data_IF_747920748111
#
_entry.id   IF_747920748111
#
_cell.length_a   1.000
_cell.length_b   1.000
_cell.length_c   1.000
_cell.angle_alpha   90.00
_cell.angle_beta   90.00
_cell.angle_gamma   90.00
#
_symmetry.space_group_name_H-M   'P 1'
#
loop_
_entity.id
_entity.type
_entity.pdbx_description
1 polymer ?
#
# COMPACT_ATOMS: atom_id res chain seq x y z
N UNK A 1 20.65 -1.22 -10.57
CA UNK A 1 20.93 -2.50 -10.11
C UNK A 1 20.17 -2.60 -8.67
N UNK A 2 21.16 -1.57 -7.66
CA UNK A 2 20.72 -1.45 -6.01
C UNK A 2 19.36 -1.35 -5.58
N UNK A 3 18.71 -0.61 -6.38
CA UNK A 3 16.70 -0.88 -6.01
C UNK A 3 16.42 -2.31 -5.80
N UNK A 4 16.75 -2.77 -7.22
CA UNK A 4 16.34 -4.40 -7.47
C UNK A 4 16.82 -5.34 -5.99
N UNK A 5 17.74 -5.13 -5.48
CA UNK A 5 18.56 -5.41 -4.38
C UNK A 5 17.78 -5.27 -3.49
N UNK A 6 17.53 -3.42 -2.88
CA UNK A 6 16.77 -3.48 -2.22
C UNK A 6 15.27 -4.16 -1.37
N UNK A 7 14.63 -3.98 -3.03
CA UNK A 7 13.81 -4.63 -2.85
C UNK A 7 13.41 -6.45 -2.18
N UNK A 8 14.47 -6.90 -3.13
CA UNK A 8 14.92 -8.30 -2.70
C UNK A 8 15.14 -8.51 -1.15
N UNK A 9 15.80 -7.78 -0.56
CA UNK A 9 16.11 -7.74 0.74
C UNK A 9 14.65 -7.49 1.85
N UNK A 10 14.21 -6.75 1.35
CA UNK A 10 12.61 -6.51 1.82
C UNK A 10 11.77 -7.67 1.43
N UNK A 11 11.89 -8.36 0.61
CA UNK A 11 10.79 -9.70 0.16
C UNK A 11 11.34 -10.86 0.81
N UNK A 12 13.03 -10.71 1.72
CA UNK A 12 13.35 -12.05 1.99
C UNK A 12 13.17 -11.41 3.30
N UNK A 13 13.34 -10.33 4.17
CA UNK A 13 12.87 -9.71 5.42
C UNK A 13 11.27 -10.12 5.85
N UNK A 14 10.35 -9.76 4.25
CA UNK A 14 9.19 -10.44 5.00
C UNK A 14 8.43 -11.84 5.12
N UNK A 15 9.46 -12.63 4.48
CA UNK A 15 9.23 -14.07 4.57
C UNK A 15 10.04 -14.47 5.74
N UNK A 16 10.99 -13.69 6.17
CA UNK A 16 11.98 -14.36 7.73
C UNK A 16 11.15 -13.86 8.72
N UNK A 17 10.34 -12.70 8.85
CA UNK A 17 8.91 -12.70 9.62
C UNK A 17 7.79 -12.87 9.54
N UNK A 18 7.34 -13.87 8.91
CA UNK A 18 6.22 -14.79 8.16
C UNK A 18 5.31 -14.10 8.45
N UNK A 19 5.33 -13.07 8.09
CA UNK A 19 4.31 -12.00 7.60
C UNK A 19 3.27 -12.75 6.70
N UNK A 20 1.81 -12.52 7.26
CA UNK A 20 1.08 -13.17 6.47
C UNK A 20 0.62 -12.15 5.27
N UNK A 21 0.26 -12.76 3.62
CA UNK A 21 -0.16 -11.85 2.85
C UNK A 21 1.22 -10.89 2.63
N UNK A 22 1.71 -11.35 2.68
CA UNK A 22 3.43 -10.80 2.08
C UNK A 22 3.35 -9.94 0.40
N UNK A 23 2.71 -10.81 -0.45
CA UNK A 23 2.42 -11.03 -1.56
C UNK A 23 1.40 -9.21 -2.09
N UNK A 24 0.38 -9.50 -0.81
CA UNK A 24 -0.35 -7.80 -0.99
C UNK A 24 0.81 -6.83 -0.87
N UNK A 25 2.00 -6.57 0.07
CA UNK A 25 2.77 -5.69 0.31
C UNK A 25 3.48 -5.82 -0.88
N UNK A 26 3.69 -6.76 -1.60
CA UNK A 26 4.88 -6.76 -2.91
C UNK A 26 3.87 -6.33 -4.10
N UNK A 27 2.57 -6.49 -4.44
CA UNK A 27 2.09 -6.07 -5.31
C UNK A 27 1.60 -4.55 -5.10
N UNK A 28 1.88 -3.91 -4.24
CA UNK A 28 2.18 -2.67 -3.54
C UNK A 28 3.77 -1.66 -4.00
N UNK A 29 4.81 -3.15 -4.41
CA UNK A 29 6.19 -2.31 -4.64
C UNK A 29 6.57 -2.60 -6.06
N UNK A 30 5.52 -3.33 -6.61
CA UNK A 30 5.54 -3.65 -8.58
C UNK A 30 5.40 -2.35 -9.39
N UNK A 31 5.26 -0.93 -8.36
CA UNK A 31 5.49 0.05 -10.00
C UNK A 31 6.82 0.45 -9.38
N UNK A 32 7.71 0.37 -8.38
CA UNK A 32 8.99 1.04 -8.28
C UNK A 32 9.88 -0.18 -8.91
N UNK A 33 9.30 -1.86 -8.73
CA UNK A 33 10.01 -2.46 -9.51
C UNK A 33 10.04 -2.25 -11.32
N UNK A 34 9.00 -1.80 -11.69
CA UNK A 34 8.77 -1.76 -12.90
C UNK A 34 9.51 -0.33 -13.14
N UNK A 35 9.41 0.13 -12.57
CA UNK A 35 10.77 1.67 -12.99
C UNK A 35 11.83 1.48 -12.95
N UNK A 36 12.24 0.37 -11.90
CA UNK A 36 13.69 -0.14 -12.30
C UNK A 36 14.14 -0.66 -13.43
N UNK A 37 13.21 -2.05 -13.74
CA UNK A 37 13.38 -2.47 -15.06
C UNK A 37 13.40 -1.61 -15.90
N UNK A 38 12.54 -1.08 -16.19
CA UNK A 38 12.49 0.20 -16.90
C UNK A 38 13.75 0.54 -17.43
N UNK A 39 14.53 1.45 -16.25
CA UNK A 39 15.94 1.88 -16.56
C UNK A 39 17.08 0.94 -16.75
N UNK A 40 16.97 -0.53 -16.41
CA UNK A 40 17.74 -1.33 -17.20
C UNK A 40 17.51 -2.25 -18.41
N UNK A 41 16.38 -2.38 -19.23
CA UNK A 41 16.00 -2.55 -20.44
C UNK A 41 16.49 -2.11 -21.30
N UNK A 42 16.87 -2.50 -22.32
CA UNK A 42 17.84 -2.47 -23.70
C UNK A 42 16.90 -1.29 -24.48
N UNK A 43 17.76 -0.23 -24.58
CA UNK A 43 16.22 0.94 -25.73
C UNK A 43 16.80 0.82 -27.21
N UNK A 44 16.46 0.00 -27.54
CA UNK A 44 16.31 -0.15 -28.86
C UNK A 44 14.67 -0.48 -29.48
N UNK A 45 14.43 0.63 -30.20
CA UNK A 45 12.81 0.05 -31.47
C UNK A 45 12.04 -0.87 -31.08
N UNK A 46 12.85 -1.94 -31.40
CA UNK A 46 12.06 -3.84 -31.42
C UNK A 46 11.73 -3.75 -29.65
N UNK A 47 12.23 -3.54 -28.87
CA UNK A 47 11.94 -3.66 -27.03
C UNK A 47 10.69 -2.85 -27.16
N UNK A 48 10.20 -1.85 -27.68
CA UNK A 48 9.18 -1.15 -27.21
C UNK A 48 7.49 -1.90 -26.79
N UNK A 49 7.22 -2.66 -27.59
CA UNK A 49 6.36 -3.99 -26.98
C UNK A 49 6.26 -4.60 -25.73
N UNK A 50 7.92 -4.79 -25.56
CA UNK A 50 8.09 -5.98 -24.45
C UNK A 50 8.04 -4.83 -23.21
N UNK A 51 8.52 -3.45 -23.59
CA UNK A 51 8.97 -2.72 -21.99
C UNK A 51 7.85 -2.14 -21.84
N UNK A 52 6.52 -1.72 -22.87
CA UNK A 52 5.11 -1.79 -22.52
C UNK A 52 4.24 -3.12 -21.73
N UNK A 53 4.86 -3.76 -21.71
CA UNK A 53 3.69 -4.99 -20.85
C UNK A 53 4.55 -4.82 -19.60
N UNK A 54 5.71 -4.49 -19.78
CA UNK A 54 6.32 -5.07 -18.43
C UNK A 54 6.27 -3.39 -17.32
N UNK A 55 5.56 -1.96 -17.97
CA UNK A 55 5.11 -1.14 -17.10
C UNK A 55 3.72 -0.98 -16.86
N UNK A 56 2.88 -1.83 -16.94
CA UNK A 56 1.39 -1.42 -16.84
C UNK A 56 0.86 -0.73 -15.62
N UNK A 57 1.88 -1.05 -14.41
CA UNK A 57 1.31 -0.01 -13.38
C UNK A 57 2.05 1.36 -13.50
N UNK A 58 2.58 1.32 -13.66
CA UNK A 58 2.87 3.29 -14.15
C UNK A 58 2.28 4.02 -15.16
N UNK A 59 2.14 4.99 -14.81
CA UNK A 59 1.36 6.37 -15.93
C UNK A 59 2.34 6.89 -16.35
N UNK A 60 1.72 6.72 -18.00
CA UNK A 60 2.39 7.66 -18.76
C UNK A 60 3.15 8.82 -18.84
N UNK A 61 3.05 9.71 -17.92
CA UNK A 61 3.59 10.91 -16.76
C UNK A 61 4.93 10.33 -16.13
N UNK A 62 4.59 9.11 -15.46
CA UNK A 62 5.70 8.75 -14.76
C UNK A 62 6.60 8.09 -16.07
N UNK A 63 6.51 7.41 -16.84
CA UNK A 63 7.26 6.65 -17.52
C UNK A 63 8.18 7.60 -17.95
N UNK A 64 7.32 8.67 -18.85
CA UNK A 64 8.20 9.88 -19.44
C UNK A 64 9.41 10.64 -18.66
N UNK A 65 8.33 10.70 -17.49
CA UNK A 65 9.86 11.60 -16.56
C UNK A 65 10.96 10.62 -16.48
N UNK A 66 10.98 9.74 -15.79
CA UNK A 66 12.06 8.45 -15.58
C UNK A 66 12.78 8.93 -16.42
N UNK A 67 12.17 8.15 -18.07
CA UNK A 67 13.42 8.22 -19.03
C UNK A 67 13.84 9.81 -19.03
N UNK A 68 13.09 10.92 -18.97
CA UNK A 68 13.72 11.88 -19.31
C UNK A 68 14.69 12.87 -18.66
N UNK A 69 14.45 11.86 -17.19
CA UNK A 69 15.27 12.93 -16.15
C UNK A 69 16.60 11.84 -16.17
N UNK A 70 16.13 10.32 -16.25
CA UNK A 70 17.73 9.55 -16.37
C UNK A 70 18.94 10.09 -16.69
N UNK A 71 20.39 9.88 -16.31
CA UNK A 71 21.11 10.47 -15.98
C UNK A 71 21.39 9.41 -16.34
N UNK A 72 22.52 8.85 -17.22
CA UNK A 72 23.22 7.82 -17.25
C UNK A 72 24.29 8.16 -17.20
N UNK A 73 25.26 7.52 -16.26
CA UNK A 73 26.68 8.06 -15.60
C UNK A 73 27.48 7.06 -17.09
N UNK A 74 27.07 6.30 -18.12
CA UNK A 74 27.85 5.99 -19.02
C UNK A 74 27.04 5.72 -20.10
N UNK A 75 25.67 5.28 -20.33
CA UNK A 75 24.75 4.84 -20.72
C UNK A 75 24.36 5.54 -22.00
N UNK A 76 24.12 5.52 -23.09
CA UNK A 76 23.84 6.24 -24.19
C UNK A 76 22.50 7.03 -23.77
N UNK A 77 22.56 8.71 -23.98
CA UNK A 77 21.00 9.11 -23.70
C UNK A 77 20.18 8.77 -24.57
N UNK A 78 18.68 8.72 -24.20
CA UNK A 78 17.43 8.18 -25.13
C UNK A 78 17.47 9.24 -26.31
N UNK A 79 17.71 8.60 -27.20
CA UNK A 79 17.67 9.43 -28.97
C UNK A 79 15.85 10.31 -28.33
N UNK A 80 15.56 11.30 -28.79
CA UNK A 80 14.63 11.89 -28.66
C UNK A 80 13.64 11.31 -29.92
N UNK A 81 13.99 10.69 -30.89
CA UNK A 81 12.89 10.22 -32.01
C UNK A 81 12.65 8.69 -31.36
N UNK A 82 13.01 8.11 -30.43
CA UNK A 82 12.98 7.13 -29.88
C UNK A 82 11.70 7.36 -28.62
N UNK A 83 11.79 8.58 -27.77
CA UNK A 83 11.09 9.26 -26.65
C UNK A 83 9.29 9.18 -27.19
N UNK A 84 9.82 10.28 -28.92
CA UNK A 84 8.08 10.56 -29.52
C UNK A 84 7.45 9.24 -29.81
N UNK A 85 8.34 8.15 -30.38
CA UNK A 85 7.63 7.17 -30.73
C UNK A 85 7.01 6.01 -29.91
N UNK A 86 8.26 5.84 -28.35
CA UNK A 86 7.59 4.98 -27.01
C UNK A 86 6.38 6.10 -26.90
N UNK A 87 6.43 7.19 -26.60
CA UNK A 87 4.84 7.77 -26.21
C UNK A 87 3.51 7.83 -27.13
N UNK A 88 3.87 7.74 -28.64
CA UNK A 88 2.58 7.56 -29.64
C UNK A 88 2.12 5.42 -29.47
N UNK A 89 3.48 5.30 -29.52
CA UNK A 89 2.87 3.54 -29.30
C UNK A 89 1.76 3.77 -27.59
N UNK A 90 2.28 3.85 -26.67
CA UNK A 90 1.80 4.17 -25.01
C UNK A 90 1.02 4.56 -25.14
N UNK A 91 0.86 5.84 -25.97
CA UNK A 91 -0.92 6.48 -25.79
C UNK A 91 -2.18 5.74 -26.48
N UNK A 92 -1.40 5.18 -27.82
CA UNK A 92 -2.36 4.11 -28.82
C UNK A 92 -2.70 2.69 -27.78
N UNK A 93 -1.77 2.20 -27.29
CA UNK A 93 -2.25 0.84 -26.18
C UNK A 93 -3.20 1.26 -25.39
N UNK A 94 -2.97 2.33 -24.49
CA UNK A 94 -3.62 2.59 -23.66
C UNK A 94 -5.22 3.14 -23.40
N UNK A 95 -5.85 3.14 -24.89
CA UNK A 95 -6.97 3.89 -25.23
C UNK A 95 -7.43 5.09 -24.56
N UNK A 96 -6.45 5.82 -24.58
CA UNK A 96 -6.76 7.12 -23.85
C UNK A 96 -7.96 8.03 -24.09
N UNK A 97 -9.08 7.27 -23.40
CA UNK A 97 -10.66 8.07 -23.63
C UNK A 97 -10.51 9.53 -22.50
N UNK A 98 -11.37 10.50 -22.93
CA UNK A 98 -10.96 11.71 -21.98
C UNK A 98 -10.93 11.61 -20.44
N UNK A 99 -11.27 10.86 -19.92
CA UNK A 99 -11.39 10.28 -18.38
C UNK A 99 -9.76 9.72 -17.83
N UNK A 100 -9.62 8.96 -18.81
CA UNK A 100 -8.37 8.67 -18.75
C UNK A 100 -6.73 8.82 -18.59
N UNK A 101 -7.43 10.47 -19.28
CA UNK A 101 -6.52 11.19 -19.23
C UNK A 101 -5.91 11.74 -18.23
N UNK A 102 -6.42 11.74 -17.20
CA UNK A 102 -6.48 12.44 -15.81
C UNK A 102 -5.76 11.52 -15.23
N UNK A 103 -6.02 10.46 -14.84
CA UNK A 103 -5.11 8.88 -14.60
C UNK A 103 -3.66 9.18 -14.68
N UNK A 104 -3.85 9.46 -16.39
CA UNK A 104 -2.28 9.53 -16.73
C UNK A 104 -1.46 10.58 -16.74
N UNK A 105 -1.78 11.45 -15.81
CA UNK A 105 -1.22 12.90 -15.71
C UNK A 105 -0.62 12.85 -14.24
N UNK A 106 -1.40 11.99 -13.47
CA UNK A 106 -0.74 11.65 -12.43
C UNK A 106 1.22 11.02 -12.18
N UNK A 107 2.09 12.08 -11.97
CA UNK A 107 2.88 11.76 -11.81
C UNK A 107 3.29 11.39 -10.60
N UNK A 108 3.24 11.89 -9.08
CA UNK A 108 3.39 11.35 -7.86
C UNK A 108 2.70 10.20 -6.87
N UNK A 109 3.26 9.60 -6.45
CA UNK A 109 2.18 8.87 -5.49
C UNK A 109 2.03 9.41 -4.82
N UNK A 110 0.67 9.18 -3.96
CA UNK A 110 -0.10 9.54 -2.93
C UNK A 110 1.30 9.20 -1.71
N UNK A 111 1.24 9.79 -0.87
CA UNK A 111 1.52 9.00 0.02
C UNK A 111 1.44 8.99 1.94
N UNK A 112 0.29 10.04 1.41
CA UNK A 112 -1.06 9.85 2.65
C UNK A 112 -2.27 8.69 2.03
N UNK A 113 -2.11 7.57 2.02
CA UNK A 113 -2.55 6.57 1.82
C UNK A 113 -3.56 5.44 2.95
N UNK A 114 -3.58 5.89 3.45
CA UNK A 114 -4.79 5.16 4.42
C UNK A 114 -5.64 3.47 4.06
N UNK A 115 -5.17 2.86 4.53
CA UNK A 115 -5.25 1.44 4.06
C UNK A 115 -6.47 1.19 5.06
N UNK A 116 -8.02 0.51 4.67
CA UNK A 116 -8.40 0.20 5.79
C UNK A 116 -8.25 -1.01 6.33
N UNK A 117 -8.01 -0.99 7.90
CA UNK A 117 -7.82 -1.97 8.81
C UNK A 117 -8.84 -2.21 9.21
N UNK A 118 -9.18 -3.72 8.73
CA UNK A 118 -10.11 -4.91 9.82
C UNK A 118 -8.86 -5.50 10.28
N UNK A 119 -9.75 -5.51 11.75
CA UNK A 119 -9.63 -6.00 12.84
C UNK A 119 -10.46 -7.34 13.20
N UNK A 120 -10.04 -8.18 12.70
CA UNK A 120 -11.06 -9.64 13.18
C UNK A 120 -11.30 -9.83 14.29
N UNK A 121 -12.40 -9.80 14.86
CA UNK A 121 -13.00 -10.07 15.88
C UNK A 121 -11.81 -10.41 17.41
N UNK A 122 -11.90 -9.58 17.83
CA UNK A 122 -11.88 -9.34 19.36
C UNK A 122 -13.90 -10.12 20.17
N UNK A 123 -13.46 -11.34 20.29
CA UNK A 123 -14.83 -11.62 20.36
C UNK A 123 -15.29 -11.18 21.95
N UNK A 124 -15.44 -9.93 21.73
CA UNK A 124 -15.82 -9.90 23.39
C UNK A 124 -16.95 -10.29 24.34
N UNK A 125 -17.21 -11.47 24.01
CA UNK A 125 -18.00 -12.56 24.60
C UNK A 125 -17.07 -13.42 25.58
N UNK A 126 -15.52 -13.43 25.61
CA UNK A 126 -15.04 -14.11 26.16
C UNK A 126 -14.51 -13.67 27.36
N UNK A 127 -14.37 -11.78 27.32
CA UNK A 127 -14.18 -11.34 28.69
C UNK A 127 -14.89 -10.77 29.60
N UNK A 128 -16.05 -11.99 29.79
CA UNK A 128 -16.82 -11.50 31.19
C UNK A 128 -16.27 -12.15 31.83
N UNK A 129 -14.95 -13.02 32.01
CA UNK A 129 -14.51 -13.76 33.56
C UNK A 129 -12.67 -13.70 33.18
N UNK A 130 -12.20 -13.55 32.58
CA UNK A 130 -10.64 -13.30 32.65
C UNK A 130 -9.94 -12.09 33.42
N UNK A 131 -10.45 -11.83 34.60
CA UNK A 131 -9.75 -11.01 35.23
C UNK A 131 -8.39 -11.12 35.49
N UNK A 132 -7.46 -10.22 34.40
CA UNK A 132 -6.11 -10.18 34.28
C UNK A 132 -5.81 -9.40 36.07
N UNK A 133 -5.48 -10.81 36.80
CA UNK A 133 -4.65 -9.95 37.98
C UNK A 133 -3.72 -9.48 37.85
N UNK A 134 -3.40 -8.38 37.82
CA UNK A 134 -2.35 -7.28 37.80
C UNK A 134 -1.60 -7.18 39.08
N UNK A 135 -0.74 -8.38 39.14
CA UNK A 135 0.20 -7.79 40.37
C UNK A 135 1.33 -6.86 40.06
N UNK A 136 1.02 -5.62 40.53
CA UNK A 136 1.92 -4.22 40.44
C UNK A 136 0.77 -3.16 39.97
N UNK A 137 -0.81 -2.85 39.16
CA UNK A 137 -1.02 -1.40 39.44
C UNK A 137 -1.23 -1.19 40.52
N UNK A 138 -1.28 -0.53 41.56
CA UNK A 138 -1.74 0.01 42.39
C UNK A 138 -2.82 0.93 42.00
N UNK A 139 -3.73 0.11 42.33
CA UNK A 139 -5.56 0.59 41.63
C UNK A 139 -5.89 0.77 43.45
N UNK A 140 -5.81 2.04 44.07
CA UNK A 140 -6.08 2.29 45.23
C UNK A 140 -7.78 2.38 44.71
N UNK A 141 -8.60 1.67 44.75
CA UNK A 141 -9.93 1.39 44.84
C UNK A 141 -10.70 2.33 46.27
N UNK A 142 -10.69 3.01 46.15
CA UNK A 142 -11.72 3.79 47.15
C UNK A 142 -13.13 3.29 46.97
N UNK A 143 -13.33 2.62 48.12
CA UNK A 143 -14.74 1.79 48.28
C UNK A 143 -16.03 3.71 48.46
N UNK A 144 -16.43 3.85 47.25
CA UNK A 144 -17.14 4.92 47.92
C UNK A 144 -18.46 3.87 47.54
N UNK A 145 -18.90 3.74 48.99
CA UNK A 145 -20.25 3.02 49.16
C UNK A 145 -21.19 4.14 48.90
N UNK A 146 -21.71 3.96 47.49
CA UNK A 146 -23.41 4.79 47.16
C UNK A 146 -24.31 4.12 47.62
N UNK A 147 -24.96 5.21 48.92
CA UNK A 147 -25.90 4.62 49.87
C UNK A 147 -27.26 4.21 48.66
N UNK A 148 -27.34 3.02 47.79
CA UNK A 148 -28.44 2.28 47.14
C UNK A 148 -30.10 2.57 48.35
N UNK A 149 -30.63 3.64 48.17
CA UNK A 149 -32.08 3.46 48.52
C UNK A 149 -32.91 2.95 47.84
N UNK A 150 -32.69 1.84 48.82
CA UNK A 150 -33.59 0.60 48.29
C UNK A 150 -34.86 0.72 48.42
N UNK A 151 -35.69 2.15 47.66
CA UNK A 151 -37.52 2.77 47.88
C UNK A 151 -37.89 2.38 46.58
N UNK A 152 -37.81 1.85 45.88
CA UNK A 152 -38.37 1.72 44.09
C UNK A 152 -38.44 0.17 43.57
N UNK A 153 -37.89 -0.57 44.28
CA UNK A 153 -38.11 -2.11 43.75
C UNK A 153 -39.05 -2.94 44.31
N UNK A 154 -40.29 -2.25 45.50
CA UNK A 154 -41.82 -3.02 45.74
C UNK A 154 -42.39 -2.34 45.13
N UNK A 155 -42.79 -1.48 44.07
CA UNK A 155 -44.12 -1.47 43.32
C UNK A 155 -43.84 -1.97 41.94
N UNK A 156 -43.35 -3.07 41.53
CA UNK A 156 -43.31 -3.99 40.29
C UNK A 156 -43.09 -5.65 40.45
N UNK A 157 -43.37 -6.22 42.00
CA UNK A 157 -43.84 -7.46 42.61
C UNK A 157 -45.49 -7.71 42.64
N UNK A 158 -46.22 -6.59 42.47
CA UNK A 158 -47.69 -6.98 42.43
C UNK A 158 -47.96 -6.13 41.14
N UNK A 159 -49.06 -7.20 40.51
CA UNK A 159 -49.49 -6.68 39.26
C UNK A 159 -49.42 -7.57 37.68
N UNK A 160 -49.44 -8.41 37.85
CA UNK A 160 -49.76 -9.55 36.48
C UNK A 160 -48.50 -10.59 36.16
#
# INVERSE_FOLDING_TARGET
MEIIYNLSLLEQFLRENNVLNWEAIKSKLDPILQATRLLISIKTEKQIPAIESTTEALTIAQIMRIITNYTPSSEEIFSRNFIEKFRTELEKKRNLTQENKQYNKQLVFKTNIAFPLDIPGIDAKKSSNILLQSYGLDLEFRFVEIPISLHRLENHIEII
#
